data_IF_408483875442
#
_entry.id   IF_408483875442
#
_cell.length_a   1.000
_cell.length_b   1.000
_cell.length_c   1.000
_cell.angle_alpha   90.00
_cell.angle_beta   90.00
_cell.angle_gamma   90.00
#
_symmetry.space_group_name_H-M   'P 1'
#
loop_
_entity.id
_entity.type
_entity.pdbx_description
1 polymer ?
#
# COMPACT_ATOMS: atom_id res chain seq x y z
N UNK A 1 -37.63 24.41 14.79
CA UNK A 1 -36.80 24.09 13.52
C UNK A 1 -34.90 24.47 14.04
N UNK A 2 -34.54 23.47 14.82
CA UNK A 2 -32.63 23.74 15.47
C UNK A 2 -31.91 22.85 14.97
N UNK A 3 -31.30 23.59 14.28
CA UNK A 3 -30.13 22.81 13.30
C UNK A 3 -29.24 22.07 14.47
N UNK A 4 -29.01 20.73 15.03
CA UNK A 4 -27.72 19.97 15.68
C UNK A 4 -26.86 20.10 15.14
N UNK A 5 -25.78 21.18 14.90
CA UNK A 5 -24.07 20.95 15.01
C UNK A 5 -24.19 19.73 15.73
N UNK A 6 -23.58 18.86 15.01
CA UNK A 6 -22.89 17.63 15.85
C UNK A 6 -21.29 18.09 15.98
N UNK A 7 -20.86 19.04 17.07
CA UNK A 7 -19.83 19.13 17.31
C UNK A 7 -18.92 17.92 17.89
N UNK A 8 -17.92 17.92 16.91
CA UNK A 8 -16.54 16.88 17.37
C UNK A 8 -16.47 16.96 18.45
N UNK A 9 -16.85 16.16 19.31
CA UNK A 9 -16.02 15.66 20.92
C UNK A 9 -15.40 14.93 20.01
N UNK A 10 -13.57 15.34 19.82
CA UNK A 10 -12.92 13.74 20.54
C UNK A 10 -13.27 13.58 22.01
N UNK A 11 -13.88 12.76 21.87
CA UNK A 11 -14.15 11.96 23.37
C UNK A 11 -12.36 11.55 23.90
N UNK A 12 -12.19 12.67 24.14
CA UNK A 12 -10.70 12.36 25.17
C UNK A 12 -11.30 11.02 25.65
N UNK A 13 -10.13 10.21 25.08
CA UNK A 13 -9.48 9.62 26.01
C UNK A 13 -8.63 9.99 26.55
N UNK A 14 -8.73 10.79 28.05
CA UNK A 14 -8.23 11.48 28.94
C UNK A 14 -6.67 11.18 28.86
N UNK A 15 -6.09 9.97 28.41
CA UNK A 15 -4.49 9.84 28.24
C UNK A 15 -4.08 9.11 26.95
N UNK A 16 -4.37 9.63 25.69
CA UNK A 16 -3.11 9.31 24.79
C UNK A 16 -2.40 10.54 24.87
N UNK A 17 -0.88 10.47 25.16
CA UNK A 17 -0.22 11.56 25.30
C UNK A 17 0.32 12.05 24.02
N UNK A 18 0.03 13.48 23.71
CA UNK A 18 0.24 14.27 22.87
C UNK A 18 1.86 13.59 21.89
N UNK A 19 1.75 12.93 21.27
CA UNK A 19 3.04 12.31 20.97
C UNK A 19 4.19 13.66 20.79
N UNK A 20 4.67 13.58 21.09
CA UNK A 20 6.05 14.73 21.07
C UNK A 20 6.77 14.29 19.13
N UNK A 21 6.27 15.39 18.50
CA UNK A 21 7.61 14.78 17.40
C UNK A 21 9.10 14.77 17.40
N UNK A 22 9.52 13.61 17.13
CA UNK A 22 10.95 13.49 17.18
C UNK A 22 11.04 14.26 16.41
N UNK A 23 12.30 15.00 16.80
CA UNK A 23 13.10 16.31 16.06
C UNK A 23 14.29 15.19 15.32
N UNK A 24 13.93 14.63 14.10
CA UNK A 24 15.07 14.47 13.00
C UNK A 24 14.66 15.25 11.95
N UNK A 25 14.86 16.63 11.57
CA UNK A 25 15.06 17.83 11.20
C UNK A 25 15.66 17.17 9.83
N UNK A 26 14.50 16.99 8.76
CA UNK A 26 14.06 16.92 7.55
C UNK A 26 14.16 18.25 7.06
N UNK A 27 14.21 19.17 7.53
CA UNK A 27 14.32 20.77 7.15
C UNK A 27 15.44 21.05 6.54
N UNK A 28 16.92 20.10 6.40
CA UNK A 28 17.90 20.21 6.08
C UNK A 28 17.82 19.63 4.62
N UNK A 29 16.67 18.58 4.34
CA UNK A 29 16.73 18.30 3.25
C UNK A 29 15.41 18.99 2.11
N UNK A 30 16.53 19.94 0.78
CA UNK A 30 15.47 21.16 0.42
C UNK A 30 14.49 19.97 -0.97
N UNK A 31 14.85 19.15 -1.19
CA UNK A 31 14.44 18.31 -2.54
C UNK A 31 13.27 17.67 -2.27
N UNK A 32 12.37 18.02 -3.02
CA UNK A 32 10.98 17.19 -3.60
C UNK A 32 10.66 17.32 -4.64
N UNK A 33 9.45 16.43 -5.42
CA UNK A 33 9.03 16.04 -6.26
C UNK A 33 7.39 15.96 -5.91
N UNK A 34 6.73 16.88 -6.46
CA UNK A 34 5.15 16.46 -6.48
C UNK A 34 5.09 15.56 -7.37
N UNK A 35 3.93 14.53 -7.32
CA UNK A 35 3.31 14.32 -8.60
C UNK A 35 1.89 13.97 -7.87
N UNK A 36 1.29 14.30 -8.95
CA UNK A 36 -0.77 14.89 -8.66
C UNK A 36 -0.76 12.98 -9.11
N UNK A 37 -2.40 12.86 -8.80
CA UNK A 37 -3.01 12.22 -9.05
C UNK A 37 -3.61 12.39 -10.62
N UNK A 38 -3.59 11.22 -11.52
CA UNK A 38 -4.50 11.51 -12.56
C UNK A 38 -5.86 12.22 -12.58
N UNK A 39 -6.35 11.22 -12.06
CA UNK A 39 -7.88 11.45 -11.58
C UNK A 39 -7.37 11.74 -10.37
N UNK A 40 -9.18 12.97 -9.64
CA UNK A 40 -9.11 13.16 -8.43
C UNK A 40 -9.14 11.65 -7.12
N UNK A 41 -8.97 11.96 -6.16
CA UNK A 41 -8.50 10.65 -4.81
C UNK A 41 -9.97 10.72 -4.94
N UNK A 42 -10.40 9.53 -5.20
CA UNK A 42 -11.71 8.48 -5.18
C UNK A 42 -11.89 7.05 -4.68
N UNK A 43 -12.79 7.25 -3.50
CA UNK A 43 -12.62 5.67 -2.02
C UNK A 43 -14.06 4.80 -2.82
N UNK A 44 -14.85 5.44 -3.81
CA UNK A 44 -15.70 4.56 -4.20
C UNK A 44 -15.11 4.52 -5.35
N UNK A 45 -14.11 4.62 -5.64
CA UNK A 45 -13.63 4.61 -7.13
C UNK A 45 -13.25 3.48 -7.00
N UNK A 46 -13.78 2.16 -8.77
CA UNK A 46 -12.88 0.84 -8.53
C UNK A 46 -11.72 0.66 -9.27
N UNK A 47 -11.30 2.23 -9.54
CA UNK A 47 -9.39 2.23 -10.07
C UNK A 47 -8.51 2.37 -8.80
N UNK A 48 -7.03 2.29 -8.88
CA UNK A 48 -6.24 2.35 -8.00
C UNK A 48 -5.85 3.71 -8.19
N UNK A 49 -5.33 4.83 -7.35
CA UNK A 49 -5.13 5.80 -7.68
C UNK A 49 -3.75 5.41 -8.46
N UNK A 50 -3.37 6.35 -9.58
CA UNK A 50 -2.37 6.53 -10.43
C UNK A 50 -1.75 7.37 -10.37
N UNK A 51 0.00 7.79 -11.09
CA UNK A 51 0.29 8.95 -11.75
C UNK A 51 0.76 8.77 -12.80
N UNK A 52 1.43 10.08 -13.77
CA UNK A 52 1.64 9.72 -14.71
C UNK A 52 3.36 9.79 -14.91
N UNK A 53 3.75 8.89 -15.95
CA UNK A 53 5.23 8.29 -16.00
C UNK A 53 4.98 8.01 -17.48
N UNK A 54 6.79 7.78 -17.75
CA UNK A 54 6.97 6.73 -19.22
C UNK A 54 8.12 5.98 -19.09
N UNK A 55 8.48 5.07 -19.59
CA UNK A 55 9.31 4.04 -19.77
C UNK A 55 9.85 4.08 -21.26
N UNK A 56 11.01 4.72 -21.91
CA UNK A 56 11.75 4.68 -22.91
C UNK A 56 10.81 5.70 -23.69
N UNK A 57 10.27 6.51 -23.16
CA UNK A 57 9.31 7.82 -23.64
C UNK A 57 7.92 7.43 -24.16
N UNK A 58 7.42 6.01 -23.87
CA UNK A 58 5.92 5.60 -23.74
C UNK A 58 5.72 6.07 -22.78
N UNK A 59 4.16 6.54 -22.46
CA UNK A 59 3.68 7.16 -21.76
C UNK A 59 2.35 5.78 -21.20
N UNK A 60 2.77 6.19 -19.50
CA UNK A 60 1.79 5.20 -18.69
C UNK A 60 1.22 5.62 -17.38
N UNK A 61 0.10 5.11 -16.63
CA UNK A 61 -0.24 5.76 -16.17
C UNK A 61 0.08 4.30 -14.95
N UNK A 62 0.76 4.87 -13.95
CA UNK A 62 1.33 3.98 -12.96
C UNK A 62 0.56 3.89 -11.71
N UNK A 63 -0.42 2.73 -11.48
CA UNK A 63 -0.75 2.83 -10.20
C UNK A 63 -0.04 2.91 -8.90
N UNK A 64 -0.78 3.35 -7.82
CA UNK A 64 0.70 3.63 -6.64
C UNK A 64 -0.57 2.43 -6.15
N UNK A 65 0.28 1.08 -5.95
CA UNK A 65 -0.40 0.58 -4.68
C UNK A 65 1.12 0.25 -3.60
N UNK A 66 0.56 0.60 -2.42
CA UNK A 66 1.32 0.52 -0.95
C UNK A 66 1.02 -0.77 -0.24
N UNK A 67 0.11 -1.47 -1.18
CA UNK A 67 0.07 -3.12 -0.39
C UNK A 67 0.94 -4.00 -0.77
N UNK A 68 1.69 -3.76 -2.31
CA UNK A 68 2.63 -4.33 -2.34
C UNK A 68 3.71 -4.31 -3.25
N UNK A 69 4.81 -5.31 -3.13
CA UNK A 69 6.16 -4.55 -3.91
C UNK A 69 6.67 -4.63 -5.24
N UNK A 70 7.04 -3.81 -6.12
CA UNK A 70 7.60 -4.24 -7.21
C UNK A 70 6.84 -3.75 -8.69
N UNK A 71 7.28 -3.53 -9.37
CA UNK A 71 6.80 -3.25 -10.75
C UNK A 71 6.58 -4.14 -11.43
N UNK A 72 5.46 -4.42 -12.12
CA UNK A 72 5.27 -5.16 -13.51
C UNK A 72 4.47 -4.85 -14.55
N UNK A 73 5.02 -5.05 -15.98
CA UNK A 73 4.55 -4.82 -16.96
C UNK A 73 4.49 -5.59 -17.88
N UNK A 74 3.77 -5.95 -18.35
CA UNK A 74 3.66 -6.76 -19.95
C UNK A 74 4.95 -6.67 -21.13
N UNK A 75 5.16 -7.25 -21.68
CA UNK A 75 6.22 -7.72 -22.82
C UNK A 75 6.28 -7.30 -24.08
N UNK A 76 4.75 -7.02 -24.26
CA UNK A 76 3.97 -5.68 -25.40
C UNK A 76 3.73 -4.97 -25.22
N UNK A 77 3.92 -4.42 -24.15
CA UNK A 77 3.47 -2.40 -24.01
C UNK A 77 4.62 -2.30 -23.63
N UNK A 78 6.27 -2.72 -24.51
CA UNK A 78 7.81 -2.59 -24.06
C UNK A 78 8.18 -3.20 -25.36
N UNK A 79 8.14 -3.23 -26.57
CA UNK A 79 8.12 -3.32 -27.79
C UNK A 79 10.02 -3.14 -27.73
N UNK A 80 10.76 -2.15 -27.48
CA UNK A 80 11.93 -1.59 -27.28
C UNK A 80 13.00 -2.94 -26.37
N UNK A 81 12.17 -3.65 -25.50
CA UNK A 81 13.05 -4.18 -24.59
C UNK A 81 13.06 -5.66 -25.14
N UNK A 82 14.13 -6.34 -25.38
CA UNK A 82 14.46 -7.74 -25.49
C UNK A 82 15.21 -8.25 -24.39
N UNK A 83 14.01 -9.26 -23.93
CA UNK A 83 14.31 -10.17 -22.89
C UNK A 83 15.81 -11.46 -24.01
N UNK A 84 16.17 -11.82 -22.45
CA UNK A 84 17.53 -12.67 -22.56
C UNK A 84 17.96 -13.87 -21.88
N UNK A 85 17.89 -14.69 -21.81
CA UNK A 85 18.34 -15.90 -21.26
C UNK A 85 19.41 -15.54 -19.47
N UNK A 86 20.00 -14.23 -19.52
CA UNK A 86 20.75 -13.45 -18.13
C UNK A 86 20.07 -12.79 -18.13
N UNK A 87 18.84 -12.64 -18.78
CA UNK A 87 17.42 -11.86 -17.32
C UNK A 87 17.33 -12.71 -16.18
N UNK A 88 17.19 -12.27 -15.25
CA UNK A 88 16.93 -13.18 -14.47
C UNK A 88 15.28 -13.79 -14.60
N UNK A 89 15.10 -14.87 -14.00
CA UNK A 89 13.25 -14.94 -14.09
C UNK A 89 13.04 -14.57 -12.84
N UNK A 90 11.53 -14.30 -13.06
CA UNK A 90 10.86 -13.82 -12.02
C UNK A 90 9.30 -14.15 -12.03
N UNK A 91 8.72 -13.99 -10.58
CA UNK A 91 6.84 -14.54 -11.00
C UNK A 91 6.01 -13.73 -9.84
N UNK A 92 5.11 -13.21 -9.86
CA UNK A 92 3.92 -12.93 -9.11
C UNK A 92 2.84 -13.35 -8.97
N UNK A 93 2.40 -14.02 -7.88
CA UNK A 93 0.59 -14.48 -7.70
C UNK A 93 -0.16 -13.14 -6.87
N UNK A 94 -0.84 -13.30 -7.28
CA UNK A 94 -1.78 -12.25 -6.81
C UNK A 94 -3.29 -13.24 -6.28
N UNK A 95 -3.30 -13.57 -4.99
CA UNK A 95 -4.28 -14.50 -4.21
C UNK A 95 -5.28 -14.33 -4.48
N UNK A 96 -5.75 -12.80 -4.44
CA UNK A 96 -7.08 -11.92 -4.56
C UNK A 96 -7.74 -12.29 -5.71
N UNK A 97 -7.07 -12.83 -6.78
CA UNK A 97 -7.24 -12.63 -8.19
C UNK A 97 -7.18 -14.35 -9.00
N UNK A 98 -6.39 -14.97 -8.06
CA UNK A 98 -5.84 -16.68 -8.63
C UNK A 98 -4.84 -15.86 -9.73
N UNK A 99 -4.16 -14.98 -10.24
CA UNK A 99 -3.43 -14.95 -10.83
C UNK A 99 -2.18 -14.56 -10.93
N UNK A 100 -1.39 -15.88 -11.49
CA UNK A 100 0.49 -15.87 -11.64
C UNK A 100 0.68 -14.77 -13.06
N UNK A 101 1.39 -14.13 -12.93
CA UNK A 101 2.52 -13.28 -13.93
C UNK A 101 3.72 -13.80 -13.82
N UNK A 102 4.57 -14.23 -14.43
CA UNK A 102 5.76 -14.80 -15.19
C UNK A 102 5.73 -14.03 -15.76
N UNK A 103 7.64 -13.78 -15.54
CA UNK A 103 8.72 -12.76 -16.52
C UNK A 103 10.22 -12.76 -16.50
N UNK A 104 10.82 -11.97 -16.66
CA UNK A 104 11.93 -11.76 -16.50
C UNK A 104 12.59 -10.43 -15.90
N UNK A 105 13.52 -10.47 -15.27
CA UNK A 105 13.69 -8.70 -14.42
C UNK A 105 14.55 -8.17 -15.44
N UNK A 106 14.04 -6.78 -15.88
CA UNK A 106 14.33 -6.00 -16.77
C UNK A 106 15.10 -4.66 -15.37
N UNK A 107 15.99 -3.98 -15.22
CA UNK A 107 16.84 -2.84 -14.85
C UNK A 107 16.26 -1.62 -15.76
N UNK A 108 14.98 -0.97 -15.11
CA UNK A 108 14.39 0.08 -16.53
C UNK A 108 14.55 1.23 -16.01
N UNK A 109 14.25 2.37 -16.33
CA UNK A 109 14.22 3.79 -16.02
C UNK A 109 12.78 4.06 -15.77
N UNK A 110 12.11 4.19 -14.49
CA UNK A 110 10.96 5.14 -14.71
C UNK A 110 10.77 6.61 -14.73
N UNK A 111 10.08 7.12 -15.48
CA UNK A 111 10.30 8.69 -15.42
C UNK A 111 8.56 9.38 -15.08
N UNK A 112 8.65 9.55 -13.91
CA UNK A 112 7.75 10.13 -13.64
C UNK A 112 7.42 11.62 -13.65
N UNK A 113 6.18 12.09 -13.95
CA UNK A 113 5.62 13.36 -14.02
C UNK A 113 5.18 14.03 -13.24
N UNK A 114 5.81 14.77 -12.83
CA UNK A 114 5.61 15.96 -11.57
C UNK A 114 4.79 17.39 -12.21
N UNK A 115 4.39 18.47 -11.28
CA UNK A 115 4.15 19.52 -11.32
C UNK A 115 4.64 20.29 -12.41
N UNK A 116 4.04 21.27 -13.06
CA UNK A 116 4.72 22.40 -13.49
C UNK A 116 5.86 21.63 -14.28
N UNK A 117 5.53 20.45 -14.68
CA UNK A 117 6.74 20.02 -16.23
C UNK A 117 7.57 19.35 -15.39
N UNK A 118 8.12 19.13 -14.17
CA UNK A 118 8.82 18.58 -13.77
C UNK A 118 9.22 17.22 -13.49
N UNK A 119 10.19 16.79 -13.43
CA UNK A 119 10.65 14.53 -13.94
C UNK A 119 11.26 14.18 -12.46
N UNK A 120 10.71 13.24 -12.12
CA UNK A 120 11.80 11.93 -11.12
C UNK A 120 11.87 10.73 -12.03
N UNK A 121 13.22 10.86 -12.07
CA UNK A 121 13.97 9.38 -12.90
C UNK A 121 14.32 8.50 -11.61
N UNK A 122 13.48 7.10 -11.70
CA UNK A 122 14.07 5.42 -10.83
C UNK A 122 14.46 5.03 -11.52
N UNK A 123 15.26 4.17 -11.14
CA UNK A 123 15.66 3.06 -11.77
C UNK A 123 15.69 1.80 -10.98
N UNK A 124 14.85 0.87 -11.51
CA UNK A 124 14.61 -0.55 -10.53
C UNK A 124 14.64 -1.72 -11.29
N UNK A 125 14.35 -2.99 -10.72
CA UNK A 125 14.53 -4.05 -11.42
C UNK A 125 12.65 -4.27 -11.89
N UNK A 126 12.42 -4.38 -12.67
CA UNK A 126 11.16 -4.49 -13.31
C UNK A 126 10.69 -5.94 -14.14
N UNK A 127 9.82 -6.69 -13.46
CA UNK A 127 9.18 -7.52 -13.89
C UNK A 127 8.56 -7.69 -15.51
N UNK A 128 9.48 -7.64 -16.30
CA UNK A 128 8.51 -7.85 -17.69
C UNK A 128 8.02 -8.94 -18.01
N UNK A 129 6.60 -9.43 -18.18
CA UNK A 129 5.39 -10.20 -17.98
C UNK A 129 5.36 -11.01 -18.99
N UNK A 130 5.71 -11.97 -19.57
CA UNK A 130 5.51 -12.74 -21.33
C UNK A 130 4.47 -13.65 -20.86
N UNK A 131 4.01 -14.24 -19.50
CA UNK A 131 3.21 -15.06 -19.62
C UNK A 131 1.94 -14.62 -18.16
N UNK A 132 0.89 -14.89 -18.27
CA UNK A 132 0.04 -14.76 -17.39
C UNK A 132 -1.01 -15.57 -17.38
N UNK A 133 -1.42 -16.29 -16.46
CA UNK A 133 -2.03 -17.39 -15.87
C UNK A 133 -2.91 -17.67 -15.20
N UNK A 134 -4.04 -18.31 -15.04
CA UNK A 134 -5.13 -17.85 -14.05
C UNK A 134 -4.89 -19.51 -13.52
N UNK A 135 -4.48 -19.41 -12.03
CA UNK A 135 -3.94 -20.48 -11.04
C UNK A 135 -4.72 -21.01 -9.94
N UNK A 136 -5.85 -21.17 -10.10
CA UNK A 136 -6.16 -21.28 -8.33
C UNK A 136 -5.87 -21.87 -7.51
N UNK A 137 -5.56 -21.31 -6.19
CA UNK A 137 -5.07 -22.43 -5.32
C UNK A 137 -3.57 -22.30 -5.37
N UNK A 138 -2.95 -21.81 -5.90
CA UNK A 138 -1.39 -21.77 -6.49
C UNK A 138 -0.54 -21.59 -5.23
N UNK A 139 0.05 -22.42 -4.70
CA UNK A 139 0.80 -22.52 -3.81
C UNK A 139 1.93 -21.67 -3.79
N UNK A 140 2.16 -20.81 -3.11
CA UNK A 140 3.74 -19.79 -2.95
C UNK A 140 4.69 -20.20 -2.56
N UNK A 141 4.84 -21.17 -1.62
CA UNK A 141 5.85 -22.15 -1.09
C UNK A 141 5.95 -22.93 -1.90
N UNK A 142 5.79 -23.58 -2.66
CA UNK A 142 6.45 -24.44 -3.51
C UNK A 142 6.47 -24.71 -5.01
N UNK A 143 5.44 -23.69 -5.50
CA UNK A 143 5.26 -23.46 -6.90
C UNK A 143 6.27 -22.62 -7.90
N UNK A 144 7.44 -21.84 -7.52
CA UNK A 144 8.30 -21.57 -7.84
C UNK A 144 7.99 -20.96 -9.76
N UNK A 145 6.91 -19.82 -9.61
CA UNK A 145 6.40 -19.53 -10.77
C UNK A 145 5.25 -20.59 -11.66
N UNK A 146 5.74 -21.37 -11.34
CA UNK A 146 5.24 -22.54 -12.11
C UNK A 146 3.87 -23.05 -11.73
N UNK A 147 2.33 -22.86 -12.58
CA UNK A 147 1.42 -23.17 -12.11
C UNK A 147 1.11 -24.54 -12.48
N UNK A 148 0.69 -25.49 -11.48
CA UNK A 148 0.75 -27.04 -11.65
C UNK A 148 -0.64 -27.17 -12.68
N UNK A 149 -0.16 -28.08 -13.60
CA UNK A 149 -1.51 -28.54 -15.00
C UNK A 149 -2.52 -28.81 -14.34
N UNK A 150 -3.35 -29.51 -13.02
CA UNK A 150 -4.02 -29.90 -13.01
C UNK A 150 -4.98 -28.33 -12.06
N UNK A 151 -4.15 -27.46 -11.59
CA UNK A 151 -4.65 -25.88 -11.58
C UNK A 151 -4.73 -24.77 -12.30
N UNK A 152 -4.12 -25.62 -13.70
CA UNK A 152 -4.10 -24.72 -14.63
C UNK A 152 -5.42 -24.10 -15.20
N UNK A 153 -6.33 -23.09 -15.27
CA UNK A 153 -7.56 -22.93 -15.57
C UNK A 153 -7.50 -23.01 -17.42
N UNK A 154 -7.20 -23.71 -18.33
CA UNK A 154 -7.33 -23.57 -19.57
C UNK A 154 -8.21 -22.83 -20.43
N UNK A 155 -9.40 -22.97 -19.59
CA UNK A 155 -10.63 -22.32 -20.47
C UNK A 155 -10.70 -20.72 -19.92
N UNK A 156 -9.62 -20.17 -18.73
CA UNK A 156 -9.73 -18.86 -18.79
C UNK A 156 -9.70 -17.68 -19.92
N UNK A 157 -10.32 -17.22 -20.36
CA UNK A 157 -10.41 -16.28 -21.87
C UNK A 157 -9.54 -15.44 -21.62
N UNK A 158 -8.14 -14.85 -22.56
CA UNK A 158 -6.93 -14.31 -22.37
C UNK A 158 -7.65 -13.35 -23.01
N UNK A 159 -8.51 -12.59 -23.06
CA UNK A 159 -8.80 -12.28 -24.31
C UNK A 159 -7.84 -10.37 -23.32
N UNK A 160 -6.98 -9.24 -24.09
CA UNK A 160 -6.10 -8.72 -24.27
C UNK A 160 -5.72 -8.07 -22.85
N UNK A 161 -5.63 -9.17 -21.54
CA UNK A 161 -4.80 -8.64 -20.57
C UNK A 161 -3.27 -8.20 -20.13
N UNK A 162 -2.93 -6.93 -21.08
CA UNK A 162 -1.86 -6.29 -20.54
C UNK A 162 -1.94 -6.14 -19.16
N UNK A 163 -0.77 -6.19 -18.54
CA UNK A 163 -0.78 -5.69 -17.25
C UNK A 163 0.41 -4.67 -17.28
N UNK A 164 -0.06 -3.65 -16.22
CA UNK A 164 0.74 -2.57 -15.97
C UNK A 164 0.35 -2.76 -14.41
N UNK A 165 1.64 -2.32 -13.16
CA UNK A 165 1.62 -2.48 -12.15
C UNK A 165 2.28 -1.89 -11.31
N UNK A 166 2.22 -1.25 -10.12
CA UNK A 166 3.34 -0.33 -9.59
C UNK A 166 3.27 -0.34 -8.10
N UNK A 167 3.50 -1.61 -7.29
CA UNK A 167 3.92 -1.79 -5.99
C UNK A 167 5.18 -1.46 -5.29
N UNK A 168 4.40 -0.28 -4.44
CA UNK A 168 5.48 1.14 -3.95
C UNK A 168 5.04 0.57 -2.00
N UNK A 169 4.86 -0.63 -1.59
CA UNK A 169 4.91 -0.99 -0.22
C UNK A 169 6.45 -1.72 -0.10
N UNK A 170 6.44 -1.78 1.43
CA UNK A 170 7.38 -2.07 1.86
C UNK A 170 7.46 -3.27 2.58
N UNK A 171 8.41 -4.35 3.16
CA UNK A 171 7.78 -4.70 4.30
C UNK A 171 7.37 -6.20 4.25
N UNK A 172 7.25 -6.71 2.85
CA UNK A 172 6.54 -7.59 2.33
C UNK A 172 7.44 -9.29 2.11
N UNK A 173 8.92 -8.97 2.27
CA UNK A 173 9.93 -9.73 1.76
C UNK A 173 10.67 -10.33 3.11
N UNK A 174 9.36 -11.48 3.92
CA UNK A 174 9.42 -12.48 4.90
C UNK A 174 9.89 -13.45 4.54
N UNK A 175 10.30 -14.57 5.37
CA UNK A 175 10.67 -16.12 4.83
C UNK A 175 9.18 -16.49 4.55
N UNK A 176 9.19 -17.40 3.54
CA UNK A 176 7.84 -17.90 3.14
C UNK A 176 6.78 -16.86 2.36
N UNK A 177 6.62 -15.67 2.40
CA UNK A 177 5.94 -14.77 1.67
C UNK A 177 5.68 -15.32 0.17
N UNK A 178 6.80 -15.89 -0.54
CA UNK A 178 6.52 -16.03 -1.64
C UNK A 178 6.96 -14.57 -2.97
N UNK A 179 7.49 -14.04 -2.09
CA UNK A 179 7.73 -11.96 -2.64
C UNK A 179 8.72 -12.28 -2.25
N UNK A 180 10.02 -13.00 -2.91
CA UNK A 180 11.08 -12.46 -2.71
C UNK A 180 11.87 -11.45 -3.61
N UNK A 181 11.22 -10.64 -4.69
CA UNK A 181 11.98 -9.47 -4.89
C UNK A 181 10.80 -8.26 -4.39
N UNK A 182 10.34 -8.86 -2.68
CA UNK A 182 9.52 -7.71 -2.01
C UNK A 182 10.58 -6.27 -1.51
N UNK A 183 12.25 -6.35 -1.77
CA UNK A 183 12.90 -5.87 -1.25
C UNK A 183 12.85 -4.41 -1.43
N UNK A 184 13.67 -3.38 -1.16
CA UNK A 184 13.14 -2.04 -1.21
C UNK A 184 14.16 -1.72 -2.82
N UNK A 185 15.00 -2.01 -2.74
CA UNK A 185 15.64 -1.83 -4.76
C UNK A 185 14.47 -1.97 -5.54
N UNK A 186 13.26 -2.72 -5.55
CA UNK A 186 11.96 -2.72 -6.30
C UNK A 186 11.32 -1.66 -6.37
N UNK A 187 11.19 -0.94 -5.07
CA UNK A 187 10.28 -0.12 -4.81
C UNK A 187 10.68 1.54 -5.44
N UNK A 188 10.06 2.02 -6.56
CA UNK A 188 10.18 3.20 -7.54
C UNK A 188 10.19 4.32 -7.10
N UNK A 189 9.47 4.67 -5.54
CA UNK A 189 9.41 5.45 -4.86
C UNK A 189 10.41 5.93 -4.33
N UNK A 190 12.03 5.19 -3.64
CA UNK A 190 12.68 5.31 -2.71
C UNK A 190 13.72 5.05 -3.44
N UNK A 191 13.82 4.54 -4.92
CA UNK A 191 15.17 5.11 -5.64
C UNK A 191 15.08 5.53 -7.01
N UNK A 192 14.91 6.78 -6.61
CA UNK A 192 14.97 7.78 -7.28
C UNK A 192 16.41 8.01 -7.77
N UNK A 193 16.95 8.33 -8.64
CA UNK A 193 17.99 8.67 -9.56
C UNK A 193 18.82 9.94 -9.92
N UNK A 194 17.25 10.68 -10.48
CA UNK A 194 17.87 12.18 -10.85
C UNK A 194 16.22 12.94 -10.88
N UNK A 195 16.28 13.74 -10.45
CA UNK A 195 15.24 14.59 -10.21
C UNK A 195 15.72 15.86 -11.22
N UNK A 196 14.59 16.42 -12.08
CA UNK A 196 14.89 17.36 -13.15
C UNK A 196 15.05 18.44 -12.77
N UNK A 197 14.59 18.94 -11.59
CA UNK A 197 14.50 20.35 -10.55
C UNK A 197 16.30 20.34 -10.05
N UNK A 198 16.85 19.47 -10.02
CA UNK A 198 18.19 19.46 -9.59
C UNK A 198 19.31 19.32 -9.97
N UNK A 199 20.11 19.79 -10.09
CA UNK A 199 21.62 19.54 -10.86
C UNK A 199 22.06 18.44 -10.06
N UNK A 200 21.97 18.27 -8.58
CA UNK A 200 22.28 17.16 -7.89
C UNK A 200 21.56 16.31 -7.20
N UNK A 201 21.60 15.46 -6.86
CA UNK A 201 20.86 14.38 -5.96
C UNK A 201 20.98 14.73 -4.58
N UNK A 202 20.21 15.15 -3.98
CA UNK A 202 19.93 15.42 -2.63
C UNK A 202 18.66 15.39 -1.94
N UNK A 203 17.91 14.56 -1.95
CA UNK A 203 16.93 13.80 -1.60
C UNK A 203 17.30 13.05 -0.58
N UNK A 204 16.18 13.47 0.46
CA UNK A 204 15.94 12.03 1.32
C UNK A 204 15.24 11.25 0.83
N UNK A 205 15.54 10.00 0.60
CA UNK A 205 15.12 8.79 0.21
C UNK A 205 14.05 8.26 0.97
N UNK A 206 12.59 8.41 0.37
CA UNK A 206 11.05 8.33 1.02
C UNK A 206 10.37 8.75 0.32
N UNK A 207 9.03 8.88 0.80
CA UNK A 207 7.86 9.32 0.42
C UNK A 207 6.98 9.83 1.33
N UNK A 208 6.05 10.85 0.42
CA UNK A 208 4.41 11.04 0.95
C UNK A 208 3.24 10.53 0.50
N UNK A 209 2.22 10.04 1.01
CA UNK A 209 1.20 9.96 -0.23
C UNK A 209 0.11 10.68 0.73
N UNK A 210 -1.25 11.05 0.07
CA UNK A 210 -2.14 11.81 0.34
C UNK A 210 -3.08 11.61 -0.68
N UNK A 211 -4.14 12.22 -0.38
CA UNK A 211 -5.65 12.34 -1.86
C UNK A 211 -5.14 13.23 -2.75
N UNK A 212 -4.29 14.24 -2.88
CA UNK A 212 -3.57 15.19 -3.25
C UNK A 212 -2.71 14.41 -4.48
N UNK A 213 -1.71 13.71 -4.09
CA UNK A 213 -0.87 13.09 -4.76
C UNK A 213 0.48 12.16 -3.88
N UNK A 214 1.61 12.40 -4.54
CA UNK A 214 2.85 11.65 -4.29
C UNK A 214 3.46 12.63 -4.11
N UNK A 215 4.67 12.96 -2.90
CA UNK A 215 5.82 13.49 -2.60
C UNK A 215 7.57 12.62 -2.82
N UNK A 216 7.69 12.80 -3.71
CA UNK A 216 9.27 11.81 -3.87
C UNK A 216 10.14 12.75 -3.32
N UNK A 217 10.89 12.01 -2.13
CA UNK A 217 11.87 12.89 -1.27
C UNK A 217 11.18 13.51 -0.05
N UNK A 218 11.79 13.11 0.79
CA UNK A 218 11.15 13.63 2.31
C UNK A 218 12.20 15.36 2.24
N UNK A 219 11.24 16.03 2.54
CA UNK A 219 11.66 17.57 2.91
C UNK A 219 10.58 18.02 4.02
N UNK A 220 11.51 19.27 4.81
CA UNK A 220 10.80 19.96 5.86
C UNK A 220 9.34 20.57 5.13
N UNK A 221 9.42 20.78 3.92
CA UNK A 221 7.73 21.02 3.00
C UNK A 221 6.68 20.19 3.20
N UNK A 222 7.21 19.36 3.03
CA UNK A 222 6.19 18.04 2.96
C UNK A 222 6.18 17.32 4.47
N UNK A 223 7.15 17.34 5.19
CA UNK A 223 7.00 16.45 6.58
C UNK A 223 6.71 17.15 7.95
N UNK A 224 5.93 18.41 7.18
CA UNK A 224 5.88 19.24 8.61
C UNK A 224 4.62 18.59 9.70
N UNK A 225 4.62 18.36 10.95
CA UNK A 225 3.45 18.22 11.58
C UNK A 225 3.54 16.28 11.63
N UNK A 226 4.39 15.93 11.03
CA UNK A 226 4.21 14.20 11.27
C UNK A 226 4.77 13.70 12.62
N UNK A 227 3.52 12.93 12.78
CA UNK A 227 4.30 11.95 13.89
C UNK A 227 4.56 10.36 13.43
N UNK A 228 6.02 10.16 14.12
CA UNK A 228 6.35 9.25 13.69
C UNK A 228 6.27 7.74 14.44
N UNK A 229 6.28 6.77 14.14
CA UNK A 229 6.23 5.43 14.82
C UNK A 229 7.67 5.04 13.89
N UNK A 230 8.51 4.45 15.02
CA UNK A 230 9.73 4.14 14.66
C UNK A 230 9.79 2.23 13.99
N UNK A 231 10.07 1.92 12.97
CA UNK A 231 10.01 0.56 12.48
C UNK A 231 10.79 -0.08 12.56
N UNK A 232 10.30 -1.38 12.78
CA UNK A 232 11.61 -2.46 13.26
C UNK A 232 12.81 -3.25 11.93
N UNK A 233 13.84 -3.20 12.03
CA UNK A 233 14.87 -3.78 10.95
C UNK A 233 14.19 -5.44 10.64
N UNK A 234 14.55 -5.16 9.39
CA UNK A 234 14.40 -6.97 8.76
C UNK A 234 15.83 -7.47 8.37
N UNK A 235 16.17 -8.65 8.19
CA UNK A 235 17.52 -9.29 8.04
C UNK A 235 17.52 -8.99 6.36
N UNK A 236 18.58 -8.99 6.26
CA UNK A 236 18.40 -9.07 4.79
C UNK A 236 20.00 -7.24 4.24
N UNK A 237 20.69 -7.23 2.85
CA UNK A 237 22.09 -6.74 3.25
C UNK A 237 21.41 -5.21 2.38
N UNK A 238 19.96 -4.95 2.16
CA UNK A 238 19.33 -3.43 1.67
C UNK A 238 18.83 -2.84 3.69
N UNK A 239 20.46 -1.60 4.01
CA UNK A 239 20.21 -0.87 5.00
C UNK A 239 18.86 -0.32 5.01
N UNK A 240 17.61 -0.58 4.02
CA UNK A 240 16.57 0.27 4.22
C UNK A 240 14.98 -0.56 4.03
N UNK A 241 15.56 -2.26 4.32
CA UNK A 241 14.51 -3.02 5.14
C UNK A 241 13.94 -3.00 6.09
N UNK A 242 12.46 -3.09 6.33
CA UNK A 242 12.22 -1.82 7.44
C UNK A 242 10.93 -3.32 7.50
N UNK A 243 10.21 -3.72 8.21
CA UNK A 243 9.02 -4.41 8.88
C UNK A 243 7.93 -3.08 8.94
N UNK A 244 6.88 -3.71 8.51
CA UNK A 244 5.85 -2.95 8.12
C UNK A 244 5.08 -2.28 9.53
N UNK A 245 4.18 -0.92 9.76
CA UNK A 245 3.77 -0.43 10.75
C UNK A 245 3.38 -1.23 11.71
N UNK A 246 3.12 -1.43 13.02
CA UNK A 246 2.55 -1.66 14.10
C UNK A 246 0.97 -0.61 14.07
N UNK A 247 -0.13 -1.80 14.60
CA UNK A 247 -1.21 -1.21 14.93
C UNK A 247 -2.12 -1.88 16.12
N UNK A 248 -2.72 -1.58 17.09
CA UNK A 248 -3.57 -2.39 18.25
C UNK A 248 -4.99 -1.69 17.26
N UNK A 249 -6.05 -2.56 17.70
CA UNK A 249 -7.30 -2.47 17.50
C UNK A 249 -8.01 -3.01 18.63
N UNK A 250 -9.08 -2.61 18.76
CA UNK A 250 -10.62 -3.25 19.23
C UNK A 250 -11.37 -3.30 18.66
N UNK A 251 -12.88 -4.14 18.67
CA UNK A 251 -14.04 -4.04 18.30
C UNK A 251 -14.75 -3.75 19.38
N UNK A 252 -16.08 -2.86 19.62
CA UNK A 252 -17.15 -2.01 20.05
C UNK A 252 -16.67 -1.91 21.55
N UNK A 253 -17.12 -2.48 22.72
CA UNK A 253 -16.54 -2.33 23.78
C UNK A 253 -15.62 -3.29 24.29
N UNK A 254 -14.66 -4.03 23.75
CA UNK A 254 -13.72 -5.05 24.17
C UNK A 254 -12.50 -4.16 24.56
N UNK A 255 -12.16 -4.61 26.11
CA UNK A 255 -11.12 -3.77 26.76
C UNK A 255 -9.61 -4.75 26.49
N UNK A 256 -9.40 -5.85 25.35
CA UNK A 256 -8.77 -6.47 25.23
C UNK A 256 -8.15 -6.34 23.87
N UNK A 257 -7.19 -4.78 23.23
CA UNK A 257 -6.47 -4.57 22.16
C UNK A 257 -5.68 -6.35 21.23
N UNK A 258 -6.17 -6.10 20.12
CA UNK A 258 -5.28 -6.62 19.64
C UNK A 258 -4.11 -6.00 19.04
N UNK A 259 -3.01 -6.90 19.22
CA UNK A 259 -1.84 -5.79 18.36
C UNK A 259 -1.70 -6.59 16.79
N UNK A 260 -1.70 -6.26 16.13
CA UNK A 260 -0.99 -6.38 14.88
C UNK A 260 -0.59 -5.51 13.70
N UNK A 261 0.42 -6.17 12.51
CA UNK A 261 0.71 -5.30 11.42
C UNK A 261 -0.32 -5.09 10.67
N UNK A 262 -0.08 -3.48 10.07
CA UNK A 262 -0.74 -2.60 9.62
C UNK A 262 -0.17 -2.66 8.31
N UNK A 263 -0.99 -2.18 7.01
CA UNK A 263 -0.66 -2.36 5.92
C UNK A 263 -1.07 -1.17 5.73
N UNK A 264 -1.07 0.39 5.08
CA UNK A 264 -2.06 1.03 4.36
C UNK A 264 -2.24 1.00 3.35
N UNK A 265 -2.78 0.25 2.45
CA UNK A 265 -3.06 -0.29 1.29
C UNK A 265 -4.09 0.66 -0.03
N UNK A 266 -3.26 1.47 -0.79
CA UNK A 266 -3.60 2.72 -1.86
C UNK A 266 -4.37 1.59 -2.97
N UNK A 267 -4.05 0.14 -3.07
CA UNK A 267 -4.82 -0.65 -4.01
C UNK A 267 -6.01 -1.25 -4.04
N UNK A 268 -6.81 -1.15 -2.83
CA UNK A 268 -8.02 -1.73 -2.61
C UNK A 268 -8.79 -0.62 -1.70
N UNK A 269 -9.74 -0.47 -1.75
CA UNK A 269 -10.92 0.01 -1.27
C UNK A 269 -11.24 -0.38 0.01
N UNK A 270 -11.40 -1.29 0.33
CA UNK A 270 -12.00 -2.45 1.42
C UNK A 270 -10.77 -2.77 2.27
N UNK A 271 -10.95 -3.16 3.77
CA UNK A 271 -9.92 -3.06 4.63
C UNK A 271 -9.96 -4.92 4.50
N UNK A 272 -8.76 -5.07 5.03
CA UNK A 272 -8.89 -6.93 5.83
C UNK A 272 -8.74 -6.83 7.02
N UNK A 273 -8.78 -7.22 7.79
CA UNK A 273 -8.65 -7.68 9.43
C UNK A 273 -8.48 -9.30 10.10
N UNK A 274 -7.28 -9.44 10.34
CA UNK A 274 -7.42 -10.70 10.29
C UNK A 274 -6.89 -10.16 12.66
N UNK A 275 -7.97 -11.04 12.84
CA UNK A 275 -8.18 -10.84 14.51
C UNK A 275 -7.42 -12.31 15.04
N UNK A 276 -7.39 -12.51 16.75
CA UNK A 276 -6.94 -13.54 16.95
C UNK A 276 -8.21 -14.47 17.61
N UNK A 277 -7.82 -15.59 18.07
CA UNK A 277 -9.61 -16.35 18.30
C UNK A 277 -10.45 -15.76 19.52
N UNK A 278 -8.91 -15.14 20.15
CA UNK A 278 -9.18 -14.57 21.90
C UNK A 278 -10.35 -13.53 21.81
N UNK A 279 -10.66 -12.66 20.17
CA UNK A 279 -10.96 -11.19 19.92
C UNK A 279 -11.63 -11.86 18.53
N UNK A 280 -12.70 -12.50 18.57
CA UNK A 280 -13.02 -13.02 17.16
C UNK A 280 -14.20 -11.89 16.97
N UNK A 281 -14.18 -11.11 15.31
CA UNK A 281 -14.89 -9.93 15.26
C UNK A 281 -16.69 -10.42 14.67
N UNK A 282 -17.58 -9.76 15.23
CA UNK A 282 -18.87 -10.19 14.66
C UNK A 282 -18.56 -9.66 12.86
N UNK A 283 -19.34 -11.13 12.49
CA UNK A 283 -19.24 -11.25 11.42
C UNK A 283 -20.36 -11.79 10.60
N UNK A 284 -20.91 -11.80 9.41
CA UNK A 284 -22.37 -12.01 8.74
C UNK A 284 -21.51 -12.41 7.18
N UNK A 285 -22.51 -13.54 6.87
CA UNK A 285 -22.36 -14.04 5.57
C UNK A 285 -23.24 -13.23 4.46
N UNK A 286 -22.92 -12.88 3.70
CA UNK A 286 -23.55 -11.98 2.85
C UNK A 286 -23.06 -12.55 1.00
N UNK A 287 -24.07 -12.10 0.01
CA UNK A 287 -23.57 -12.66 -1.30
C UNK A 287 -22.39 -11.77 -1.78
N UNK A 288 -21.91 -12.80 -2.40
CA UNK A 288 -20.47 -11.95 -2.92
C UNK A 288 -20.70 -11.07 -4.38
N UNK A 289 -20.57 -9.81 -3.94
CA UNK A 289 -21.11 -8.72 -5.47
C UNK A 289 -20.60 -9.30 -6.70
N UNK A 290 -19.13 -9.91 -7.03
CA UNK A 290 -18.69 -10.68 -8.08
C UNK A 290 -19.66 -11.26 -8.60
N UNK A 291 -19.54 -11.21 -10.10
CA UNK A 291 -20.62 -12.21 -11.13
C UNK A 291 -20.55 -13.45 -11.23
N UNK A 292 -19.68 -14.19 -10.31
CA UNK A 292 -19.53 -15.46 -10.09
C UNK A 292 -20.24 -15.48 -8.70
N UNK A 293 -20.85 -16.88 -8.63
CA UNK A 293 -21.91 -16.95 -7.49
C UNK A 293 -21.11 -17.60 -6.61
N UNK A 294 -20.92 -16.70 -5.73
CA UNK A 294 -20.33 -16.95 -4.24
C UNK A 294 -21.02 -16.08 -3.13
N UNK A 295 -20.36 -16.61 -1.82
CA UNK A 295 -20.63 -16.11 -0.54
C UNK A 295 -19.15 -15.59 0.05
N UNK A 296 -19.44 -13.94 0.46
CA UNK A 296 -18.43 -13.27 1.23
C UNK A 296 -18.31 -13.05 2.66
N UNK A 297 -17.76 -13.53 3.52
CA UNK A 297 -17.70 -13.30 5.33
C UNK A 297 -17.51 -11.85 4.87
N UNK A 298 -17.88 -10.67 6.03
CA UNK A 298 -18.03 -9.52 5.93
C UNK A 298 -18.01 -9.23 7.59
N UNK A 299 -17.45 -8.32 8.16
CA UNK A 299 -17.80 -7.70 9.42
C UNK A 299 -19.22 -6.88 9.74
N UNK A 300 -19.86 -7.48 10.48
CA UNK A 300 -21.38 -6.79 10.73
C UNK A 300 -21.59 -5.22 11.06
N UNK A 301 -22.25 -4.72 9.86
CA UNK A 301 -22.53 -3.34 10.11
C UNK A 301 -23.04 -2.86 11.32
N UNK A 302 -22.52 -1.80 11.93
CA UNK A 302 -22.90 -1.36 13.08
C UNK A 302 -21.69 -1.70 14.25
N UNK A 303 -20.63 -2.76 13.84
CA UNK A 303 -20.30 -2.90 14.87
C UNK A 303 -18.61 -1.40 14.88
N UNK A 304 -18.52 -1.12 16.18
CA UNK A 304 -17.67 -0.29 15.68
C UNK A 304 -15.66 -0.32 16.07
N UNK A 305 -14.81 -0.35 15.17
CA UNK A 305 -14.10 -0.65 14.79
C UNK A 305 -12.86 0.94 15.61
N UNK A 306 -12.26 0.61 16.43
CA UNK A 306 -10.92 2.03 17.02
C UNK A 306 -9.24 1.21 16.53
N UNK A 307 -8.53 2.01 16.50
CA UNK A 307 -7.43 1.60 16.29
C UNK A 307 -6.13 2.84 16.85
N UNK A 308 -5.12 2.11 16.77
CA UNK A 308 -4.25 3.08 17.63
C UNK A 308 -2.80 2.61 17.05
N UNK A 309 -2.10 3.49 16.32
CA UNK A 309 -0.75 3.26 15.73
C UNK A 309 0.39 3.73 17.02
N UNK A 310 1.37 2.91 17.41
CA UNK A 310 1.70 1.58 17.22
C UNK A 310 0.60 0.45 18.06
N UNK A 311 0.06 1.77 19.38
CA UNK A 311 -0.77 0.88 20.22
C UNK A 311 -1.70 2.03 21.26
N UNK A 312 -2.36 1.74 22.20
CA UNK A 312 -3.43 2.53 22.69
C UNK A 312 -2.48 3.18 24.51
N UNK A 313 -1.47 2.86 24.11
CA UNK A 313 -0.40 3.57 25.36
C UNK A 313 0.09 3.96 24.68
N UNK A 314 1.19 4.37 23.73
CA UNK A 314 2.29 5.01 22.90
C UNK A 314 1.39 5.48 21.61
N UNK A 315 0.46 5.02 21.49
CA UNK A 315 -0.08 6.01 20.13
C UNK A 315 -0.07 7.25 19.98
N UNK A 316 0.88 7.48 18.55
CA UNK A 316 1.31 8.57 17.52
C UNK A 316 -0.01 9.05 16.77
N UNK A 317 -0.61 7.81 16.67
CA UNK A 317 -2.11 8.40 15.56
C UNK A 317 -3.10 7.16 16.22
N UNK A 318 -4.44 7.31 15.46
CA UNK A 318 -5.22 6.78 15.68
C UNK A 318 -6.83 7.39 14.94
N UNK A 319 -7.59 6.03 14.75
CA UNK A 319 -8.75 6.26 14.46
C UNK A 319 -10.43 5.29 14.46
N UNK A 320 -11.50 5.76 14.65
CA UNK A 320 -12.16 4.65 14.96
C UNK A 320 -13.83 5.30 13.49
N UNK A 321 -14.26 3.76 13.20
CA UNK A 321 -15.37 4.31 12.60
C UNK A 321 -16.27 3.42 13.24
N UNK A 322 -17.70 2.82 12.88
CA UNK A 322 -18.81 2.44 12.69
C UNK A 322 -18.84 1.55 11.19
N UNK A 323 -19.13 0.51 11.31
CA UNK A 323 -18.62 -0.40 10.43
C UNK A 323 -20.43 -0.19 9.24
N UNK A 324 -20.45 0.77 7.99
CA UNK A 324 -21.12 0.87 7.15
C UNK A 324 -21.87 2.58 7.15
N UNK A 325 -20.66 3.46 8.19
CA UNK A 325 -21.49 4.50 8.33
C UNK A 325 -20.71 5.49 7.30
N UNK A 326 -21.50 5.67 5.73
CA UNK A 326 -21.27 6.20 4.71
C UNK A 326 -20.87 7.57 5.06
N UNK A 327 -21.02 8.25 6.01
CA UNK A 327 -20.77 9.87 6.69
C UNK A 327 -19.12 9.99 7.01
N UNK A 328 -18.60 8.97 7.53
CA UNK A 328 -16.85 8.97 7.38
C UNK A 328 -16.38 8.86 6.47
N UNK A 329 -15.36 9.99 5.81
CA UNK A 329 -14.66 9.47 4.76
C UNK A 329 -14.35 8.59 4.60
N UNK A 330 -13.09 8.42 5.89
CA UNK A 330 -12.21 7.51 5.82
C UNK A 330 -12.42 5.81 6.17
N UNK A 331 -14.20 5.90 6.30
CA UNK A 331 -14.27 4.34 6.23
C UNK A 331 -13.78 3.45 5.31
N UNK A 332 -13.71 1.96 5.27
CA UNK A 332 -13.20 1.36 4.30
C UNK A 332 -14.55 1.17 3.14
N UNK A 333 -14.95 0.99 2.26
CA UNK A 333 -16.28 0.17 1.60
C UNK A 333 -16.60 -0.73 2.40
N UNK A 334 -15.75 -1.71 2.67
CA UNK A 334 -16.34 -2.54 3.65
C UNK A 334 -15.01 -3.31 4.28
N UNK A 335 -15.78 -3.93 5.84
CA UNK A 335 -14.34 -4.95 6.63
C UNK A 335 -14.75 -6.03 5.75
N UNK A 336 -13.53 -7.30 5.95
CA UNK A 336 -13.72 -8.35 5.13
C UNK A 336 -12.50 -9.21 6.36
N UNK A 337 -13.16 -10.34 7.36
CA UNK A 337 -12.03 -11.12 7.92
C UNK A 337 -11.55 -11.48 7.36
N UNK A 338 -10.02 -11.79 7.83
CA UNK A 338 -9.44 -13.26 6.84
C UNK A 338 -8.87 -13.86 8.09
N UNK A 339 -8.36 -14.80 7.78
CA UNK A 339 -8.42 -15.99 8.78
C UNK A 339 -6.77 -16.82 8.47
N UNK A 340 -6.48 -16.68 7.12
CA UNK A 340 -5.14 -17.42 6.44
C UNK A 340 -4.05 -16.60 7.04
N UNK A 341 -3.26 -16.15 7.41
CA UNK A 341 -2.38 -15.39 7.64
C UNK A 341 -1.54 -15.80 9.14
N UNK A 342 -0.09 -15.60 9.17
CA UNK A 342 0.92 -16.06 10.58
C UNK A 342 0.46 -15.38 11.68
N UNK A 343 -0.34 -14.29 11.55
CA UNK A 343 -0.68 -13.65 13.06
C UNK A 343 -1.70 -12.54 12.73
N UNK A 344 -2.23 -11.89 13.68
CA UNK A 344 -3.44 -10.31 13.64
C UNK A 344 -2.62 -9.15 12.45
N UNK A 345 -3.31 -8.46 11.74
CA UNK A 345 -3.00 -7.50 10.77
C UNK A 345 -4.06 -7.07 10.22
N UNK A 346 -3.90 -5.48 9.92
CA UNK A 346 -4.99 -4.87 9.24
C UNK A 346 -3.95 -4.25 7.90
N UNK A 347 -5.30 -4.11 6.90
CA UNK A 347 -5.01 -3.73 5.47
C UNK A 347 -6.05 -2.47 5.96
N UNK A 348 -5.56 -1.25 5.58
CA UNK A 348 -6.57 -0.46 5.84
C UNK A 348 -7.62 -0.27 4.90
N UNK A 349 -7.15 -0.68 3.62
CA UNK A 349 -7.37 0.11 2.08
C UNK A 349 -7.13 1.72 2.73
N UNK A 350 -7.79 1.87 1.60
CA UNK A 350 -6.54 3.37 0.40
C UNK A 350 -7.92 4.68 1.06
N UNK A 351 -9.21 4.21 1.83
CA UNK A 351 -10.11 4.93 2.27
C UNK A 351 -9.60 5.56 4.09
N UNK A 352 -8.43 4.81 4.16
CA UNK A 352 -7.49 5.60 5.15
C UNK A 352 -6.80 7.08 4.71
N UNK A 353 -6.73 7.56 3.52
CA UNK A 353 -5.96 9.04 3.22
C UNK A 353 -6.68 9.67 3.69
N UNK A 354 -7.68 9.60 3.38
CA UNK A 354 -8.92 10.95 3.48
C UNK A 354 -9.16 11.12 5.25
N UNK A 355 -8.02 10.80 6.00
CA UNK A 355 -7.89 11.16 7.69
C UNK A 355 -6.40 11.33 7.33
N UNK A 356 -5.55 10.51 6.72
CA UNK A 356 -4.01 10.69 7.14
C UNK A 356 -3.45 11.17 5.92
N UNK A 357 -1.87 11.77 5.62
CA UNK A 357 -1.42 11.41 4.68
C UNK A 357 -0.24 10.65 5.35
N UNK A 358 0.12 9.60 4.53
CA UNK A 358 1.39 8.87 5.60
C UNK A 358 2.89 9.46 4.86
N UNK A 359 3.90 9.06 5.15
CA UNK A 359 4.91 9.13 5.69
C UNK A 359 5.60 8.07 5.76
N UNK A 360 6.65 7.65 4.58
CA UNK A 360 7.80 6.63 4.59
C UNK A 360 9.22 7.16 4.67
N UNK A 361 10.09 7.02 5.56
CA UNK A 361 11.25 7.30 5.64
C UNK A 361 12.48 6.31 5.53
N UNK A 362 12.80 5.73 4.67
CA UNK A 362 13.25 5.03 3.86
C UNK A 362 15.01 4.48 4.81
N UNK A 363 15.49 5.89 5.26
CA UNK A 363 16.71 5.82 5.56
C UNK A 363 16.78 5.59 7.12
N UNK A 364 15.88 6.18 7.84
CA UNK A 364 15.82 6.45 9.13
C UNK A 364 15.11 4.75 10.02
N UNK A 365 13.73 4.48 8.92
CA UNK A 365 13.21 3.62 9.44
C UNK A 365 11.75 3.89 10.07
N UNK A 366 11.52 4.85 9.60
CA UNK A 366 10.08 5.19 10.86
C UNK A 366 8.88 5.61 9.59
N UNK A 367 7.55 5.07 9.77
CA UNK A 367 6.63 5.35 9.32
C UNK A 367 5.82 6.35 10.00
N UNK A 368 5.32 7.60 9.20
CA UNK A 368 4.89 8.70 9.84
C UNK A 368 3.40 9.18 9.36
N UNK A 369 2.47 9.46 10.24
CA UNK A 369 1.76 10.40 9.96
C UNK A 369 0.91 11.65 9.83
N UNK A 370 0.14 12.37 8.58
CA UNK A 370 0.12 13.79 9.21
C UNK A 370 -1.34 13.50 9.08
N UNK A 371 -2.36 14.77 9.89
CA UNK A 371 -3.65 14.59 10.17
C UNK A 371 -4.10 15.40 8.84
N UNK A 372 -4.48 15.00 8.11
CA UNK A 372 -5.65 15.70 7.46
C UNK A 372 -6.71 16.62 8.23
N UNK A 373 -6.73 17.64 8.20
CA UNK A 373 -8.24 18.29 9.13
C UNK A 373 -8.96 18.17 8.10
N UNK A 374 -10.27 17.51 8.57
CA UNK A 374 -11.52 17.33 8.25
C UNK A 374 -11.85 18.89 7.78
N UNK A 375 -11.94 19.49 6.61
CA UNK A 375 -12.61 20.47 6.40
C UNK A 375 -14.23 20.39 6.35
#
# INVERSE_FOLDING_TARGET
>A
MLSIYRTLVATFFTTVPLAIAQGNSLSVFPQTIFLPWIAPFSGPSTYTPSVRGSIFGTNFNFSIDTGSPGVLISSSLLLTVKLSSKNPTGWKFLDSSDILYNGRFVDLNITFCGSNGERAISRVPVLVVTSIVKCPGYDVFKGNGVCPPEKLERQWSQIRRTVLYMGVGFGRNVPGSGIPYGTPDHNPLINVIAPSKYKQLFLRQGYTISTKGVCLGLAGVNTNGVVWQKLEKMAGPDLRAWAPPLVSFTHDNSNNPVQAQALIDTGITQMYIQSTPGLPLPNVTTKDPSPLPGTITRVKSGTKLVFAFPDFKKGVAGYDFVVGDTAFPSQPRYVQPVTSGSGPFVNTGRNFLYGFSIVFDAIAGRFGFIFAQCK
#
